data_IF_647724968849
#
_entry.id   IF_647724968849
#
_cell.length_a   1.000
_cell.length_b   1.000
_cell.length_c   1.000
_cell.angle_alpha   90.00
_cell.angle_beta   90.00
_cell.angle_gamma   90.00
#
_symmetry.space_group_name_H-M   'P 1'
#
loop_
_entity.id
_entity.type
_entity.pdbx_description
1 polymer ?
#
# COMPACT_ATOMS: atom_id res chain seq x y z
N UNK A 1 57.92 51.38 9.22
CA UNK A 1 57.68 49.93 9.20
C UNK A 1 56.56 49.43 9.33
N UNK A 2 55.50 49.54 8.40
CA UNK A 2 53.63 49.12 8.14
C UNK A 2 53.31 48.45 7.09
N UNK A 3 53.93 46.73 8.08
CA UNK A 3 52.90 45.33 7.75
C UNK A 3 51.56 45.93 7.07
N UNK A 4 50.66 46.04 5.68
CA UNK A 4 49.74 45.71 6.19
C UNK A 4 48.99 44.43 6.37
N UNK A 5 47.61 44.17 7.38
CA UNK A 5 47.54 42.55 7.34
C UNK A 5 46.53 42.67 5.91
N UNK A 6 46.67 41.81 5.38
CA UNK A 6 45.79 41.06 3.88
C UNK A 6 44.18 40.48 4.62
N UNK A 7 43.16 40.89 4.46
CA UNK A 7 42.08 39.84 4.54
C UNK A 7 41.67 38.62 4.44
N UNK A 8 41.43 37.83 4.64
CA UNK A 8 42.20 36.26 3.96
C UNK A 8 40.89 36.19 3.03
N UNK A 9 41.08 36.11 1.69
CA UNK A 9 40.50 36.02 0.32
C UNK A 9 39.12 34.63 0.26
N UNK A 10 39.05 34.16 1.50
CA UNK A 10 37.99 32.43 1.26
C UNK A 10 37.17 32.98 2.06
N UNK A 11 36.27 33.81 2.62
CA UNK A 11 34.96 33.52 3.37
C UNK A 11 34.15 34.21 2.27
N UNK A 12 33.75 34.73 1.16
CA UNK A 12 33.09 34.97 0.21
C UNK A 12 32.76 33.48 -0.87
N UNK A 13 33.98 32.79 -0.72
CA UNK A 13 33.64 31.37 -1.57
C UNK A 13 32.76 30.40 -0.99
N UNK A 14 33.53 30.22 0.36
CA UNK A 14 32.40 28.90 1.08
C UNK A 14 31.08 29.62 1.56
N UNK A 15 30.35 30.49 1.35
CA UNK A 15 29.47 30.77 1.70
C UNK A 15 28.78 30.52 0.40
N UNK A 16 29.56 31.10 -0.61
CA UNK A 16 28.65 30.60 -1.83
C UNK A 16 28.49 29.43 -2.52
N UNK A 17 29.43 28.31 -2.19
CA UNK A 17 29.51 27.00 -1.83
C UNK A 17 28.45 26.62 -0.98
N UNK A 18 27.99 27.12 0.07
CA UNK A 18 26.93 26.46 1.18
C UNK A 18 25.99 27.04 0.76
N UNK A 19 25.56 28.01 -0.34
CA UNK A 19 24.55 28.33 -0.47
C UNK A 19 23.98 27.35 -1.97
N UNK A 20 24.92 27.03 -2.40
CA UNK A 20 25.10 26.05 -4.18
C UNK A 20 24.47 24.75 -3.82
N UNK A 21 24.91 24.41 -2.57
CA UNK A 21 24.77 23.02 -2.19
C UNK A 21 23.27 23.32 -1.05
N UNK A 22 22.97 23.78 -1.14
CA UNK A 22 21.69 24.51 0.07
C UNK A 22 20.58 24.32 -1.32
N UNK A 23 20.65 24.72 -2.44
CA UNK A 23 19.86 24.81 -3.85
C UNK A 23 19.66 23.14 -3.96
N UNK A 24 20.11 22.28 -3.90
CA UNK A 24 20.52 21.11 -4.67
C UNK A 24 19.71 19.82 -3.91
N UNK A 25 18.75 20.25 -2.70
CA UNK A 25 17.88 19.44 -2.32
C UNK A 25 16.54 19.29 -2.71
N UNK A 26 16.41 18.85 -4.31
CA UNK A 26 15.19 18.45 -4.78
C UNK A 26 14.93 17.42 -4.26
N UNK A 27 14.09 17.37 -3.50
CA UNK A 27 12.85 16.33 -2.69
C UNK A 27 12.37 15.41 -3.98
N UNK A 28 12.55 14.45 -3.77
CA UNK A 28 12.45 13.31 -4.68
C UNK A 28 11.04 12.78 -3.69
N UNK A 29 9.93 13.19 -4.38
CA UNK A 29 8.69 12.65 -4.35
C UNK A 29 8.42 11.36 -5.31
N UNK A 30 8.55 10.26 -4.03
CA UNK A 30 7.96 8.90 -4.35
C UNK A 30 6.31 8.90 -5.01
N UNK A 31 6.22 8.94 -5.92
CA UNK A 31 4.55 9.11 -6.07
C UNK A 31 4.04 7.97 -5.78
N UNK A 32 3.82 7.41 -4.70
CA UNK A 32 2.47 6.41 -4.54
C UNK A 32 1.69 6.24 -5.04
N UNK A 33 1.05 5.29 -5.47
CA UNK A 33 0.45 4.92 -6.33
C UNK A 33 -1.39 4.67 -5.24
N UNK A 34 -1.77 5.56 -5.02
CA UNK A 34 -2.44 4.77 -3.80
C UNK A 34 -4.02 5.15 -4.84
N UNK A 35 -4.74 4.28 -4.75
CA UNK A 35 -6.05 3.61 -5.51
C UNK A 35 -7.27 4.76 -4.67
N UNK A 36 -7.77 5.05 -5.46
CA UNK A 36 -8.84 6.13 -5.03
C UNK A 36 -10.14 5.46 -5.16
N UNK A 37 -10.88 5.42 -4.22
CA UNK A 37 -12.55 4.95 -3.88
C UNK A 37 -12.12 3.36 -4.32
N UNK A 38 -10.84 2.78 -4.05
CA UNK A 38 -11.14 1.07 -4.35
C UNK A 38 -11.97 0.23 -3.34
N UNK A 39 -12.32 0.72 -1.79
CA UNK A 39 -13.08 0.30 -1.24
C UNK A 39 -14.43 1.32 -0.84
N UNK A 40 -15.76 0.11 -1.17
CA UNK A 40 -16.72 0.89 -0.89
C UNK A 40 -17.55 0.09 0.10
N UNK A 41 -18.41 0.59 0.89
CA UNK A 41 -19.08 -0.11 2.23
C UNK A 41 -20.82 -0.25 1.88
N UNK A 42 -20.75 -0.65 1.47
CA UNK A 42 -22.28 -1.41 0.75
C UNK A 42 -23.24 -1.14 1.60
N UNK A 43 -22.79 -2.43 3.15
CA UNK A 43 -23.73 -2.13 4.01
C UNK A 43 -23.28 -2.55 5.74
N UNK A 44 -23.66 -1.62 7.13
CA UNK A 44 -25.21 -0.70 6.58
C UNK A 44 -25.16 0.05 6.00
N UNK A 45 -25.88 1.19 5.99
CA UNK A 45 -26.69 1.89 4.79
C UNK A 45 -25.61 3.73 5.95
N UNK A 46 -25.72 3.49 7.20
CA UNK A 46 -25.18 4.37 7.77
C UNK A 46 -23.65 4.60 7.85
N UNK A 47 -23.24 2.91 6.92
CA UNK A 47 -21.72 3.45 7.03
C UNK A 47 -21.52 3.71 5.25
N UNK A 48 -22.50 3.84 4.87
CA UNK A 48 -22.28 3.77 2.90
C UNK A 48 -21.44 4.70 2.65
N UNK A 49 -20.34 4.62 2.56
CA UNK A 49 -19.19 5.76 1.87
C UNK A 49 -18.15 4.82 1.02
N UNK A 50 -17.16 5.66 0.36
CA UNK A 50 -16.05 5.54 -0.07
C UNK A 50 -14.63 5.69 0.31
N UNK A 51 -13.95 4.58 0.22
CA UNK A 51 -12.79 5.12 0.58
C UNK A 51 -11.37 4.75 -0.35
N UNK A 52 -9.88 5.47 -0.35
CA UNK A 52 -9.18 4.83 -0.65
C UNK A 52 -8.51 3.63 0.11
N UNK A 53 -7.70 2.86 -0.59
CA UNK A 53 -6.63 1.92 -0.12
C UNK A 53 -5.38 1.59 -0.96
N UNK A 54 -4.74 1.10 -0.09
CA UNK A 54 -3.43 0.55 -1.03
C UNK A 54 -3.77 -0.83 -1.26
N UNK A 55 -3.82 -1.48 -2.24
CA UNK A 55 -4.50 -2.51 -2.90
C UNK A 55 -2.66 -3.30 -3.01
N UNK A 56 -2.43 -4.32 -2.79
CA UNK A 56 -1.14 -4.84 -2.84
C UNK A 56 -1.06 -5.50 -4.47
N UNK A 57 0.30 -5.61 -4.57
CA UNK A 57 0.32 -5.73 -6.00
C UNK A 57 -0.14 -7.49 -6.44
N UNK A 58 0.17 -8.49 -5.29
CA UNK A 58 0.06 -9.53 -5.03
C UNK A 58 -1.74 -10.08 -4.73
N UNK A 59 -1.01 -11.27 -5.02
CA UNK A 59 -2.75 -12.10 -4.84
C UNK A 59 -4.04 -11.78 -5.63
N UNK A 60 -4.12 -11.05 -6.57
CA UNK A 60 -4.88 -10.26 -7.43
C UNK A 60 -4.58 -10.50 -8.76
N UNK A 61 -5.00 -11.31 -9.28
CA UNK A 61 -4.99 -11.86 -10.68
C UNK A 61 -4.41 -10.35 -11.84
N UNK A 62 -3.87 -10.42 -12.77
CA UNK A 62 -3.40 -9.97 -13.75
C UNK A 62 -4.37 -9.02 -14.67
N UNK A 63 -5.82 -8.88 -13.57
CA UNK A 63 -6.92 -8.30 -14.55
C UNK A 63 -7.70 -7.75 -13.93
N UNK A 64 -8.56 -6.63 -14.34
CA UNK A 64 -8.82 -5.79 -13.90
C UNK A 64 -10.45 -6.70 -12.51
N UNK A 65 -10.76 -6.27 -11.39
CA UNK A 65 -11.57 -7.19 -11.08
C UNK A 65 -12.48 -6.09 -9.49
N UNK A 66 -13.80 -7.14 -9.19
CA UNK A 66 -14.06 -6.75 -7.38
C UNK A 66 -14.28 -7.87 -6.80
N UNK A 67 -14.43 -7.88 -5.56
CA UNK A 67 -15.19 -8.89 -5.09
C UNK A 67 -15.94 -7.71 -3.95
N UNK A 68 -17.06 -8.68 -3.34
CA UNK A 68 -18.49 -8.26 -2.52
C UNK A 68 -17.89 -9.52 -1.63
N UNK A 69 -17.83 -8.84 -0.37
CA UNK A 69 -17.69 -9.67 0.63
C UNK A 69 -18.24 -9.04 2.12
N UNK A 70 -18.65 -9.93 3.23
CA UNK A 70 -18.74 -9.32 4.89
C UNK A 70 -17.71 -8.88 5.33
N UNK A 71 -17.17 -8.12 6.08
CA UNK A 71 -15.97 -8.18 6.94
C UNK A 71 -16.45 -8.88 8.18
N UNK A 72 -15.00 -9.13 8.58
CA UNK A 72 -14.96 -10.20 9.61
C UNK A 72 -13.51 -10.01 10.52
N UNK A 73 -13.45 -9.36 11.71
CA UNK A 73 -12.36 -9.17 12.50
C UNK A 73 -12.76 -10.38 13.80
N UNK A 74 -11.31 -11.27 14.09
CA UNK A 74 -10.92 -11.83 15.06
C UNK A 74 -10.84 -10.93 15.90
N UNK A 75 -11.40 -12.16 17.05
CA UNK A 75 -11.50 -11.99 18.71
C UNK A 75 -10.53 -12.04 18.83
N UNK A 76 -9.41 -13.35 18.24
CA UNK A 76 -7.96 -13.39 19.04
C UNK A 76 -6.96 -13.70 17.73
N UNK A 77 -5.86 -13.09 17.78
CA UNK A 77 -4.94 -13.16 16.56
C UNK A 77 -4.99 -11.82 15.75
N UNK A 78 -5.54 -10.84 16.06
CA UNK A 78 -5.68 -9.43 15.35
C UNK A 78 -4.63 -9.14 14.10
N UNK A 79 -3.50 -9.58 14.97
CA UNK A 79 -2.44 -8.96 14.06
C UNK A 79 -2.16 -9.54 12.83
N UNK A 80 -2.15 -10.81 12.90
CA UNK A 80 -2.69 -11.90 12.19
C UNK A 80 -1.02 -12.87 11.36
N UNK A 81 -0.22 -12.31 12.70
CA UNK A 81 1.28 -13.22 12.65
C UNK A 81 1.72 -14.20 12.80
N UNK A 82 0.58 -15.02 13.85
CA UNK A 82 0.39 -16.32 13.76
C UNK A 82 -0.69 -17.16 12.80
N UNK A 83 -0.65 -18.67 12.68
CA UNK A 83 -1.50 -19.31 12.13
C UNK A 83 -2.63 -19.12 13.45
N UNK A 84 -3.87 -19.15 12.84
CA UNK A 84 -5.40 -19.17 12.99
C UNK A 84 -5.52 -20.38 13.51
N UNK A 85 -6.22 -20.18 14.54
CA UNK A 85 -6.94 -21.83 15.30
C UNK A 85 -7.71 -22.39 15.00
N UNK A 86 -8.10 -23.64 14.52
CA UNK A 86 -9.03 -24.28 13.54
C UNK A 86 -9.34 -24.85 12.16
N UNK A 87 -10.33 -25.53 11.39
CA UNK A 87 -10.22 -25.59 10.36
C UNK A 87 -10.88 -24.56 9.42
N UNK A 88 -10.10 -23.66 8.61
CA UNK A 88 -10.65 -23.16 7.68
C UNK A 88 -11.28 -21.34 8.70
N UNK A 89 -11.36 -20.98 9.84
CA UNK A 89 -12.27 -20.23 10.86
C UNK A 89 -13.55 -19.19 9.90
N UNK A 90 -12.38 -18.59 8.93
CA UNK A 90 -12.77 -17.37 8.23
C UNK A 90 -13.65 -17.85 6.65
N UNK A 91 -13.49 -19.11 6.19
CA UNK A 91 -14.12 -19.52 5.41
C UNK A 91 -15.59 -19.35 5.61
N UNK A 92 -16.50 -18.54 4.13
CA UNK A 92 -17.65 -18.49 4.66
C UNK A 92 -18.37 -19.53 4.47
N UNK A 93 -19.74 -19.67 5.46
CA UNK A 93 -20.79 -20.56 5.36
C UNK A 93 -21.87 -20.01 4.25
N UNK A 94 -22.29 -18.70 3.90
CA UNK A 94 -23.02 -17.95 3.33
C UNK A 94 -22.70 -17.46 1.95
N UNK A 95 -23.23 -17.26 1.08
CA UNK A 95 -23.51 -16.84 -0.06
C UNK A 95 -22.14 -15.42 -0.08
N UNK A 96 -22.09 -15.38 0.49
CA UNK A 96 -21.14 -14.08 0.48
C UNK A 96 -19.54 -14.31 1.16
N UNK A 97 -18.10 -14.23 0.30
CA UNK A 97 -16.84 -14.31 0.99
C UNK A 97 -17.08 -13.50 2.28
N UNK A 98 -16.15 -13.88 3.26
CA UNK A 98 -15.71 -13.54 4.21
C UNK A 98 -14.26 -12.60 3.85
N UNK A 99 -14.45 -11.07 4.15
CA UNK A 99 -13.11 -10.61 4.10
C UNK A 99 -12.53 -9.94 5.45
N UNK A 100 -11.46 -10.78 5.91
CA UNK A 100 -10.81 -10.28 7.18
C UNK A 100 -9.96 -9.44 7.15
N UNK A 101 -10.13 -8.59 8.41
CA UNK A 101 -9.75 -7.46 8.68
C UNK A 101 -9.29 -7.58 9.97
N UNK A 102 -7.12 -6.79 9.37
CA UNK A 102 -6.28 -7.22 10.64
C UNK A 102 -5.61 -5.92 10.74
N UNK A 103 -5.43 -6.21 12.22
CA UNK A 103 -4.29 -4.65 12.22
C UNK A 103 -2.84 -5.11 12.01
N UNK A 104 -2.55 -3.47 11.35
CA UNK A 104 -1.15 -3.66 11.14
C UNK A 104 -0.03 -3.90 12.23
N UNK A 105 1.09 -3.92 12.07
CA UNK A 105 2.01 -4.28 13.60
C UNK A 105 2.50 -6.10 13.46
N UNK A 106 3.74 -6.09 14.42
CA UNK A 106 4.55 -6.93 14.85
C UNK A 106 5.15 -8.03 13.20
N UNK A 107 4.32 -7.64 12.24
CA UNK A 107 4.85 -9.02 11.09
C UNK A 107 4.80 -8.46 9.84
N UNK A 108 4.92 -8.79 8.65
CA UNK A 108 5.05 -8.19 7.25
C UNK A 108 3.81 -8.86 6.94
N UNK A 109 3.21 -7.84 6.22
CA UNK A 109 1.80 -7.55 5.03
C UNK A 109 1.46 -9.00 4.37
N UNK A 110 2.27 -9.81 4.04
CA UNK A 110 2.79 -10.91 3.09
C UNK A 110 2.22 -12.06 4.21
N UNK A 111 3.12 -12.37 5.32
CA UNK A 111 2.80 -12.90 5.95
C UNK A 111 1.24 -12.90 6.66
N UNK A 112 0.83 -11.70 6.93
CA UNK A 112 -1.11 -11.20 7.00
C UNK A 112 -1.95 -12.27 6.30
N UNK A 113 -1.23 -11.97 5.05
CA UNK A 113 -2.29 -12.30 4.38
C UNK A 113 -2.21 -13.69 3.78
N UNK A 114 -0.57 -14.46 4.30
CA UNK A 114 -1.10 -15.76 3.88
C UNK A 114 -1.72 -16.25 5.06
N UNK A 115 -1.34 -16.45 6.37
CA UNK A 115 -2.18 -16.60 7.10
C UNK A 115 -3.83 -16.19 7.56
N UNK A 116 -4.18 -15.34 6.31
CA UNK A 116 -5.62 -15.21 6.77
C UNK A 116 -5.96 -15.90 5.40
N UNK A 117 -5.19 -16.41 4.01
CA UNK A 117 -5.63 -17.34 2.99
C UNK A 117 -5.97 -18.63 3.64
N UNK A 118 -4.94 -19.34 4.56
CA UNK A 118 -4.93 -20.43 5.25
C UNK A 118 -5.98 -20.76 5.84
N UNK A 119 -6.43 -19.41 6.95
CA UNK A 119 -7.58 -19.93 7.80
C UNK A 119 -9.01 -19.41 6.80
N UNK A 120 -8.46 -19.46 5.32
CA UNK A 120 -9.76 -19.58 4.45
C UNK A 120 -10.57 -18.32 4.21
N UNK A 121 -10.46 -17.04 4.81
CA UNK A 121 -10.44 -15.83 3.98
C UNK A 121 -10.60 -15.31 2.69
N UNK A 122 -11.53 -14.84 2.22
CA UNK A 122 -11.36 -14.73 0.47
C UNK A 122 -10.45 -13.33 0.46
N UNK A 123 -10.10 -12.57 1.20
CA UNK A 123 -9.61 -11.27 0.96
C UNK A 123 -9.25 -10.84 2.30
N UNK A 124 -8.01 -9.87 2.52
CA UNK A 124 -7.43 -9.28 4.08
C UNK A 124 -7.19 -8.25 3.74
N UNK A 125 -7.95 -7.26 4.64
CA UNK A 125 -7.93 -5.95 5.06
C UNK A 125 -7.10 -5.53 6.07
N UNK A 126 -5.96 -4.91 5.52
CA UNK A 126 -4.72 -4.39 6.89
C UNK A 126 -5.26 -3.06 7.10
N UNK A 127 -5.82 -2.97 8.45
CA UNK A 127 -5.86 -1.35 9.10
C UNK A 127 -4.59 -1.44 9.54
N UNK A 128 -4.62 0.66 9.56
CA UNK A 128 -2.98 0.85 10.23
C UNK A 128 -3.41 1.28 11.74
N UNK A 129 -2.23 1.37 12.52
CA UNK A 129 -2.14 1.55 13.87
C UNK A 129 -1.88 3.34 13.74
N UNK A 130 -1.29 4.00 12.75
CA UNK A 130 -1.35 5.28 12.82
C UNK A 130 -1.96 5.86 11.34
N UNK A 131 -2.43 7.19 11.87
CA UNK A 131 -2.95 8.00 11.04
C UNK A 131 -2.02 8.84 9.89
N UNK A 132 -1.39 8.40 9.14
CA UNK A 132 -0.81 8.34 8.33
C UNK A 132 -1.17 8.20 6.86
N UNK A 133 -0.20 9.03 5.92
CA UNK A 133 -0.95 8.65 4.40
C UNK A 133 -0.92 7.64 4.25
N UNK A 134 -1.57 6.79 3.27
CA UNK A 134 -1.67 5.25 2.80
C UNK A 134 -0.22 4.89 1.89
N UNK A 135 0.40 4.31 2.38
CA UNK A 135 1.80 3.61 1.30
C UNK A 135 1.61 2.42 0.70
N UNK A 136 2.46 2.49 -0.61
CA UNK A 136 2.06 1.41 -1.25
C UNK A 136 2.71 0.46 -0.42
N UNK A 137 2.03 -1.02 0.15
CA UNK A 137 2.57 -1.97 0.80
C UNK A 137 3.41 -2.69 -0.64
N UNK A 138 4.49 -2.35 -1.63
CA UNK A 138 5.43 -3.06 -2.07
C UNK A 138 6.11 -4.28 -1.23
N UNK A 139 5.93 -5.20 -1.43
CA UNK A 139 6.47 -6.29 -0.88
C UNK A 139 7.92 -5.90 -1.22
N UNK A 140 8.76 -6.11 0.27
CA UNK A 140 10.18 -6.04 0.14
C UNK A 140 10.60 -7.16 -0.21
N UNK A 141 11.19 -7.41 -1.48
CA UNK A 141 11.99 -8.56 -2.32
C UNK A 141 12.95 -9.15 -1.32
N UNK A 142 13.53 -8.19 -0.64
CA UNK A 142 14.54 -8.47 0.27
C UNK A 142 14.28 -8.65 1.63
N UNK A 143 13.74 -10.28 2.21
CA UNK A 143 14.14 -10.59 3.41
C UNK A 143 14.74 -12.01 2.85
N UNK A 144 15.67 -12.13 3.33
CA UNK A 144 16.21 -13.60 2.84
C UNK A 144 15.13 -14.88 3.94
N UNK A 145 14.63 -14.44 4.57
CA UNK A 145 13.51 -15.43 5.70
C UNK A 145 11.98 -15.56 4.60
N UNK A 146 11.91 -14.49 3.55
CA UNK A 146 10.35 -14.47 3.26
C UNK A 146 10.46 -15.81 2.29
N UNK A 147 9.82 -17.02 2.82
CA UNK A 147 9.87 -18.83 2.47
C UNK A 147 9.02 -19.09 1.07
N UNK A 148 8.95 -17.89 0.08
CA UNK A 148 8.42 -17.52 -0.83
C UNK A 148 6.04 -18.16 -0.60
N UNK A 149 6.33 -17.27 -0.08
CA UNK A 149 4.37 -17.47 0.39
C UNK A 149 3.82 -16.39 -0.76
N UNK A 150 4.39 -14.96 -1.17
CA UNK A 150 4.57 -14.48 -2.14
C UNK A 150 3.41 -14.97 -3.19
N UNK A 151 4.12 -15.89 -3.86
CA UNK A 151 3.93 -16.56 -5.21
C UNK A 151 2.61 -17.42 -4.25
N UNK A 152 2.95 -17.52 -3.58
CA UNK A 152 1.55 -18.70 -3.37
C UNK A 152 0.05 -18.04 -2.95
N UNK A 153 0.17 -16.97 -2.77
CA UNK A 153 -1.13 -15.83 -1.75
C UNK A 153 -2.06 -15.15 -3.15
N UNK A 154 -3.57 -15.69 -3.82
CA UNK A 154 -4.09 -15.60 -4.19
C UNK A 154 -4.97 -15.46 -3.62
N UNK A 155 -5.38 -14.71 -3.25
CA UNK A 155 -6.32 -13.50 -2.31
C UNK A 155 -6.23 -12.20 -2.34
N UNK A 156 -6.87 -11.32 -3.10
CA UNK A 156 -6.40 -10.12 -2.67
C UNK A 156 -6.39 -9.20 -1.45
N UNK A 157 -5.41 -8.44 -0.97
CA UNK A 157 -5.52 -7.61 -0.06
C UNK A 157 -5.11 -6.27 -0.15
N UNK A 158 -5.42 -5.24 0.91
CA UNK A 158 -5.19 -3.88 0.90
C UNK A 158 -4.95 -3.62 2.38
N UNK A 159 -4.03 -2.26 2.09
CA UNK A 159 -4.36 -1.52 3.22
C UNK A 159 -4.89 -0.50 3.88
N UNK A 160 -5.75 -0.25 4.56
CA UNK A 160 -6.57 1.26 4.78
C UNK A 160 -5.89 1.71 6.01
N UNK A 161 -6.65 2.89 5.82
CA UNK A 161 -6.30 4.50 7.21
C UNK A 161 -6.85 3.27 8.37
N UNK A 162 -6.28 4.28 9.32
CA UNK A 162 -6.31 4.26 10.49
C UNK A 162 -8.20 3.97 11.16
N UNK A 163 -8.52 5.53 10.65
CA UNK A 163 -9.64 6.30 11.04
C UNK A 163 -10.82 5.30 9.91
N UNK A 164 -10.82 4.83 9.23
CA UNK A 164 -11.65 3.69 8.51
C UNK A 164 -11.38 2.41 8.96
N UNK A 165 -10.26 1.59 9.77
CA UNK A 165 -10.41 0.30 10.22
C UNK A 165 -11.04 0.35 11.90
N UNK A 166 -10.87 1.21 12.31
CA UNK A 166 -11.81 1.92 13.22
C UNK A 166 -13.25 1.60 13.48
N UNK A 167 -13.65 2.37 12.35
CA UNK A 167 -15.20 2.36 12.03
C UNK A 167 -16.02 1.12 12.00
N UNK A 168 -14.65 0.56 11.15
CA UNK A 168 -15.34 -0.82 10.92
C UNK A 168 -15.60 -1.64 12.22
N UNK A 169 -14.50 -1.64 12.74
CA UNK A 169 -14.38 -2.60 14.23
C UNK A 169 -15.53 -2.11 15.23
N UNK A 170 -15.33 -0.67 15.27
CA UNK A 170 -16.80 -0.19 15.87
C UNK A 170 -18.50 -1.01 15.60
N UNK A 171 -18.44 -1.13 14.01
CA UNK A 171 -19.69 -1.34 13.58
C UNK A 171 -20.07 -3.10 14.07
N UNK A 172 -18.48 -3.39 13.80
CA UNK A 172 -18.76 -5.09 14.04
C UNK A 172 -18.59 -5.59 15.69
N UNK A 173 -18.45 -4.09 16.50
CA UNK A 173 -18.94 -4.66 17.94
C UNK A 173 -19.98 -4.12 18.40
N UNK A 174 -20.60 -3.69 17.84
CA UNK A 174 -22.05 -3.20 17.69
C UNK A 174 -22.88 -4.79 17.13
N UNK A 175 -21.87 -5.82 16.24
CA UNK A 175 -23.41 -6.60 15.80
C UNK A 175 -23.70 -6.34 14.58
N UNK A 176 -23.28 -5.28 13.84
CA UNK A 176 -23.59 -5.14 12.81
C UNK A 176 -23.13 -5.49 11.17
N UNK A 177 -23.93 -6.21 10.41
CA UNK A 177 -23.19 -6.95 9.13
C UNK A 177 -22.67 -5.97 8.59
N UNK A 178 -21.51 -6.04 7.98
CA UNK A 178 -20.62 -5.01 7.60
C UNK A 178 -20.10 -5.64 6.22
N UNK A 179 -20.66 -5.07 4.99
CA UNK A 179 -20.70 -5.77 3.61
C UNK A 179 -19.98 -4.38 2.58
N UNK A 180 -18.92 -4.84 2.07
CA UNK A 180 -17.95 -3.86 1.64
C UNK A 180 -17.74 -4.48 -0.08
N UNK A 181 -17.29 -3.61 -1.11
CA UNK A 181 -17.24 -4.24 -2.27
C UNK A 181 -15.74 -3.78 -2.23
N UNK A 182 -14.68 -4.64 -2.60
CA UNK A 182 -12.90 -4.27 -2.76
C UNK A 182 -13.14 -4.12 -4.56
N UNK A 183 -12.46 -2.94 -5.38
CA UNK A 183 -12.04 -2.95 -6.42
C UNK A 183 -11.02 -2.83 -7.17
N UNK A 184 -10.33 -3.64 -7.87
CA UNK A 184 -9.07 -3.09 -8.18
C UNK A 184 -8.92 -3.00 -9.68
N UNK A 185 -9.89 -2.77 -10.60
CA UNK A 185 -10.17 -2.53 -11.54
C UNK A 185 -9.18 -1.81 -12.58
N UNK A 186 -8.56 -0.67 -12.34
CA UNK A 186 -7.99 0.17 -12.47
C UNK A 186 -6.49 0.24 -11.37
N UNK A 187 -6.52 -0.23 -10.86
CA UNK A 187 -5.36 -0.78 -10.13
C UNK A 187 -4.20 -1.66 -10.50
N UNK A 188 -5.23 -2.20 -12.16
CA UNK A 188 -4.35 -3.80 -12.71
C UNK A 188 -4.15 -2.55 -13.95
N UNK A 189 -2.49 -2.87 -14.57
CA UNK A 189 -2.07 -1.99 -15.84
C UNK A 189 -2.86 -3.44 -16.86
N UNK A 190 -3.54 -2.29 -17.63
CA UNK A 190 -4.94 -2.91 -18.33
C UNK A 190 -3.47 -3.77 -19.42
N UNK A 191 -4.91 -5.46 -19.13
CA UNK A 191 -4.14 -6.07 -20.05
C UNK A 191 -4.53 -6.41 -22.08
N UNK A 192 -4.94 -5.00 -21.90
CA UNK A 192 -4.13 -4.94 -23.24
C UNK A 192 -2.78 -5.26 -23.61
N UNK A 193 -2.49 -6.25 -24.33
CA UNK A 193 -1.01 -6.42 -25.06
C UNK A 193 -0.35 -5.48 -25.33
N UNK A 194 -0.42 -3.69 -24.65
CA UNK A 194 0.37 -2.92 -24.89
C UNK A 194 0.96 -2.43 -23.58
N UNK A 195 2.43 -2.43 -23.71
CA UNK A 195 2.91 -1.97 -22.51
C UNK A 195 3.00 0.07 -22.73
N UNK A 196 2.67 0.27 -21.76
CA UNK A 196 2.17 1.82 -21.51
C UNK A 196 3.54 2.23 -20.64
N UNK A 197 3.64 3.01 -21.81
CA UNK A 197 4.68 3.83 -21.59
C UNK A 197 4.60 5.23 -20.78
N UNK A 198 4.67 5.72 -19.89
CA UNK A 198 5.00 6.95 -19.45
C UNK A 198 6.48 7.70 -19.39
N UNK A 199 6.62 8.66 -20.45
CA UNK A 199 7.81 8.81 -20.36
C UNK A 199 7.83 9.96 -19.83
N UNK A 200 8.71 10.46 -18.69
CA UNK A 200 8.76 12.09 -17.92
C UNK A 200 10.09 12.72 -18.78
N UNK A 201 9.90 13.46 -19.52
CA UNK A 201 11.55 14.68 -19.77
C UNK A 201 10.83 15.38 -18.66
N UNK A 202 11.75 15.77 -17.90
CA UNK A 202 12.05 16.68 -17.27
C UNK A 202 12.65 18.04 -18.40
N UNK A 203 12.24 18.74 -18.07
CA UNK A 203 13.05 20.19 -19.22
C UNK A 203 14.51 20.51 -18.70
N UNK A 204 15.50 19.73 -17.94
CA UNK A 204 16.66 20.10 -17.56
C UNK A 204 17.55 19.67 -18.11
N UNK A 205 17.20 18.90 -19.10
CA UNK A 205 17.85 17.51 -19.49
C UNK A 205 18.74 18.36 -21.29
N UNK A 206 19.54 19.43 -21.08
CA UNK A 206 20.33 19.10 -22.22
C UNK A 206 21.11 18.18 -22.81
N UNK A 207 20.56 17.57 -23.64
CA UNK A 207 20.73 16.20 -24.54
C UNK A 207 20.86 15.08 -23.77
N UNK A 208 19.21 14.40 -24.15
CA UNK A 208 19.04 13.08 -24.52
C UNK A 208 19.19 12.67 -25.87
N UNK A 209 20.52 12.07 -26.02
CA UNK A 209 21.14 10.96 -26.99
C UNK A 209 19.98 10.37 -27.51
N UNK A 210 20.14 10.59 -29.63
CA UNK A 210 18.88 9.65 -30.00
C UNK A 210 19.41 8.68 -30.21
N UNK A 211 18.32 7.71 -30.09
CA UNK A 211 18.09 6.46 -30.15
C UNK A 211 18.35 6.07 -31.80
N UNK A 212 19.28 5.77 -32.55
CA UNK A 212 19.04 4.98 -34.37
C UNK A 212 18.78 3.42 -33.90
N UNK A 213 17.68 3.37 -34.16
CA UNK A 213 17.13 1.97 -34.73
C UNK A 213 18.28 1.46 -35.77
N UNK A 214 18.83 0.08 -35.59
CA UNK A 214 19.42 -0.77 -36.59
C UNK A 214 18.44 -1.94 -36.67
#
# INVERSE_FOLDING_TARGET
>A
MLVPLHPPANMGALFFQVLLFSLIVSNVDGRFIVEKNSISVLSPYSLHSKHDASIGNFGVPDYGGSLVGTVVYPSKGANGCAEFDGDKPFKSKAHRPNILLLDRGDCYFALKVWNGQQAGAAAVLVADSIDEALITMDSPEESTDANGYIEKIGIPSALIEKSFGDTLKEALKKGEEVVIKMDWTESMPHPDQRVEYELWTNSNDECGFVVMSR
#
